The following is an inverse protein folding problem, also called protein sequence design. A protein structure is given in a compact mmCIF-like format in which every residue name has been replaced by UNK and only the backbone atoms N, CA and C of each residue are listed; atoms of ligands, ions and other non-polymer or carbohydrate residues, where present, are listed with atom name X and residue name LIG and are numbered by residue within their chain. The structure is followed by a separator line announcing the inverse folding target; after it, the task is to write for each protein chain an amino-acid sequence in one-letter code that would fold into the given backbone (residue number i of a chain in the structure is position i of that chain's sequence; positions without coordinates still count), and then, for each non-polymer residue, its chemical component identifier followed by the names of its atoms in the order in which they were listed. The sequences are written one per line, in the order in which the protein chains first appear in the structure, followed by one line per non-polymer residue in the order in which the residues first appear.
data_IF_269554963730
#
_entry.id   IF_269554963730
#
_cell.length_a   1.000
_cell.length_b   1.000
_cell.length_c   1.000
_cell.angle_alpha   90.00
_cell.angle_beta   90.00
_cell.angle_gamma   90.00
#
_symmetry.space_group_name_H-M   'P 1'
#
loop_
_entity.id
_entity.type
_entity.pdbx_description
1 polymer ?
#
# COMPACT_ATOMS: atom_id res chain seq x y z
N UNK A 1 -10.02 -0.09 20.50
CA UNK A 1 -9.95 0.06 19.24
C UNK A 1 -10.47 1.07 18.70
N UNK A 2 -11.95 1.63 18.67
CA UNK A 2 -12.64 2.40 17.99
C UNK A 2 -11.76 4.03 17.80
N UNK A 3 -10.66 4.10 18.77
CA UNK A 3 -10.05 5.29 19.45
C UNK A 3 -9.58 5.84 18.09
N UNK A 4 -8.20 4.99 17.63
CA UNK A 4 -7.63 5.11 16.38
C UNK A 4 -8.53 4.99 15.06
N UNK A 5 -9.29 4.20 14.89
CA UNK A 5 -10.05 4.39 13.73
C UNK A 5 -11.09 5.58 14.01
N UNK A 6 -11.25 6.76 14.75
CA UNK A 6 -12.40 7.28 15.28
C UNK A 6 -11.00 8.93 14.59
N UNK A 7 -10.14 8.84 15.07
CA UNK A 7 -8.86 9.55 15.09
C UNK A 7 -7.66 9.49 14.76
N UNK A 8 -7.85 9.42 13.15
CA UNK A 8 -6.17 8.62 12.49
C UNK A 8 -5.15 9.69 12.85
N UNK A 9 -4.70 10.07 13.24
CA UNK A 9 -3.45 10.89 13.82
C UNK A 9 -2.26 10.33 13.10
N UNK A 10 -2.13 11.09 12.42
CA UNK A 10 -0.94 10.68 11.59
C UNK A 10 0.47 10.05 12.60
N UNK A 11 0.77 11.10 13.87
CA UNK A 11 1.91 10.34 14.35
C UNK A 11 1.91 9.04 15.23
N UNK A 12 0.13 9.11 15.44
CA UNK A 12 -0.54 7.74 16.01
C UNK A 12 -0.14 6.53 15.32
N UNK A 13 -0.38 6.54 13.85
CA UNK A 13 -0.26 5.85 12.91
C UNK A 13 1.50 5.34 12.60
N UNK A 14 2.46 6.26 12.90
CA UNK A 14 3.78 6.60 12.45
C UNK A 14 4.11 5.30 13.44
N UNK A 15 3.80 5.21 14.62
CA UNK A 15 4.22 4.50 15.34
C UNK A 15 3.66 3.24 15.28
N UNK A 16 3.27 2.50 14.76
CA UNK A 16 2.90 1.47 14.28
C UNK A 16 3.56 0.61 12.98
N UNK A 17 4.09 1.70 12.34
CA UNK A 17 4.85 1.46 11.08
C UNK A 17 6.78 0.77 12.10
N UNK A 18 7.05 -0.22 10.73
CA UNK A 18 8.38 -0.04 11.08
C UNK A 18 9.39 1.10 10.75
N UNK A 19 10.00 0.91 11.96
CA UNK A 19 11.19 1.72 12.00
C UNK A 19 11.12 3.22 12.51
N UNK A 20 9.65 2.94 12.95
CA UNK A 20 9.35 4.17 13.89
C UNK A 20 9.69 5.94 13.65
N UNK A 21 8.73 5.85 12.29
CA UNK A 21 8.60 7.36 11.06
C UNK A 21 10.10 7.91 10.65
N UNK A 22 11.44 6.78 11.31
CA UNK A 22 12.63 6.81 9.86
C UNK A 22 12.52 6.20 8.69
N UNK A 23 12.31 7.09 8.20
CA UNK A 23 11.92 6.53 6.29
C UNK A 23 13.02 6.54 6.02
N UNK A 24 14.58 7.07 6.46
CA UNK A 24 15.86 6.89 6.27
C UNK A 24 15.84 5.67 6.50
N UNK A 25 15.71 4.99 7.61
CA UNK A 25 15.84 3.41 7.77
C UNK A 25 15.21 2.69 6.96
N UNK A 26 14.12 2.67 6.58
CA UNK A 26 13.25 1.97 6.01
C UNK A 26 13.63 1.88 4.21
N UNK A 27 13.99 2.69 4.11
CA UNK A 27 14.67 2.90 2.39
C UNK A 27 15.75 2.17 1.93
N UNK A 28 17.26 2.46 3.38
CA UNK A 28 18.13 1.71 3.65
C UNK A 28 17.92 -0.08 3.72
N UNK A 29 16.68 -0.29 4.62
CA UNK A 29 16.27 -1.73 4.63
C UNK A 29 16.50 -1.74 3.38
N UNK A 30 17.24 -3.26 3.22
CA UNK A 30 17.34 -4.38 2.04
C UNK A 30 16.43 -5.12 2.00
N UNK A 31 15.66 -5.65 2.88
CA UNK A 31 14.25 -6.44 3.34
C UNK A 31 13.51 -5.90 2.20
N UNK A 32 12.97 -7.10 1.41
CA UNK A 32 11.53 -6.60 0.43
C UNK A 32 10.18 -6.23 0.86
N UNK A 33 10.20 -7.22 1.90
CA UNK A 33 9.34 -7.25 2.96
C UNK A 33 8.95 -7.09 4.31
N UNK A 34 8.49 -6.17 4.85
CA UNK A 34 8.62 -6.09 6.44
C UNK A 34 7.44 -5.83 7.19
N UNK A 35 6.75 -7.03 8.17
CA UNK A 35 5.76 -7.71 8.77
C UNK A 35 5.81 -6.71 10.17
N UNK A 36 5.38 -5.74 10.38
CA UNK A 36 4.98 -5.60 12.14
C UNK A 36 3.54 -6.03 12.75
N UNK A 37 3.53 -6.59 14.26
CA UNK A 37 2.76 -7.00 14.76
C UNK A 37 2.62 -6.10 16.15
N UNK A 38 1.55 -5.42 16.38
CA UNK A 38 1.32 -4.29 17.22
C UNK A 38 0.29 -4.80 18.50
N UNK A 39 0.79 -5.41 19.70
CA UNK A 39 -0.38 -5.60 20.65
C UNK A 39 -0.77 -4.89 21.71
N UNK A 40 -2.27 -4.10 21.74
CA UNK A 40 -2.32 -3.26 22.76
C UNK A 40 -2.77 -3.73 24.22
N UNK A 41 -2.91 -3.42 24.78
CA UNK A 41 -3.41 -3.16 25.81
C UNK A 41 -4.88 -3.71 26.61
N UNK A 42 -5.31 -3.10 25.31
CA UNK A 42 -7.31 -3.80 25.58
C UNK A 42 -7.32 -5.41 24.58
N UNK A 43 -6.08 -5.47 24.48
CA UNK A 43 -6.40 -7.17 23.79
C UNK A 43 -6.29 -6.81 22.01
N UNK A 44 -6.67 -5.48 21.71
CA UNK A 44 -6.61 -5.50 20.28
C UNK A 44 -5.21 -5.57 19.57
N UNK A 45 -5.08 -5.93 18.15
CA UNK A 45 -4.27 -5.90 17.41
C UNK A 45 -3.91 -5.17 16.04
N UNK A 46 -2.86 -4.41 15.52
CA UNK A 46 -2.44 -3.82 14.57
C UNK A 46 -1.43 -4.43 13.62
N UNK A 47 -1.85 -5.01 12.28
CA UNK A 47 -0.62 -5.75 11.13
C UNK A 47 -0.20 -4.63 10.41
N UNK A 48 1.14 -3.89 10.49
CA UNK A 48 1.28 -2.96 9.53
C UNK A 48 2.16 -3.97 8.50
N UNK A 49 2.14 -3.96 6.91
CA UNK A 49 3.32 -4.49 5.96
C UNK A 49 3.30 -3.21 5.26
N UNK A 50 5.02 -3.64 5.04
CA UNK A 50 5.65 -3.17 4.15
C UNK A 50 5.88 -3.47 2.94
N UNK A 51 5.89 -2.78 1.59
CA UNK A 51 6.42 -3.56 0.31
C UNK A 51 7.80 -2.56 0.15
N UNK A 52 8.46 -2.73 -0.43
CA UNK A 52 9.27 -2.13 -1.47
C UNK A 52 8.58 -2.15 -2.69
N UNK A 53 8.24 -0.91 -2.89
CA UNK A 53 7.30 -1.12 -4.17
C UNK A 53 7.57 -1.64 -5.16
N UNK A 54 8.80 -1.67 -5.19
CA UNK A 54 9.68 -2.38 -6.89
C UNK A 54 9.26 -3.83 -6.58
N UNK A 55 8.33 -4.38 -6.35
CA UNK A 55 7.96 -6.19 -5.84
C UNK A 55 6.64 -5.65 -6.28
N UNK A 56 5.46 -5.02 -5.82
CA UNK A 56 4.25 -4.98 -5.50
C UNK A 56 3.57 -3.69 -5.68
N UNK A 57 2.85 -3.89 -6.35
CA UNK A 57 1.78 -2.37 -6.36
C UNK A 57 0.49 -2.86 -5.59
N UNK A 58 -0.53 -1.98 -5.93
CA UNK A 58 -1.82 -2.38 -4.95
C UNK A 58 -2.39 -3.76 -5.03
N UNK A 59 -2.97 -3.87 -5.96
CA UNK A 59 -3.17 -5.30 -6.45
C UNK A 59 -2.60 -6.26 -5.96
N UNK A 60 -1.16 -6.23 -6.10
CA UNK A 60 -0.60 -7.33 -5.93
C UNK A 60 -0.12 -7.35 -4.32
N UNK A 61 -0.03 -6.31 -3.29
CA UNK A 61 0.36 -6.15 -2.52
C UNK A 61 -1.16 -6.94 -1.49
N UNK A 62 -2.37 -6.73 -1.78
CA UNK A 62 -3.57 -6.93 -1.53
C UNK A 62 -3.98 -8.56 -1.52
N UNK A 63 -3.47 -9.04 -2.87
CA UNK A 63 -3.79 -9.91 -3.23
C UNK A 63 -2.77 -11.14 -2.19
N UNK A 64 -1.58 -10.81 -2.09
CA UNK A 64 -0.65 -11.34 -0.82
C UNK A 64 -1.35 -11.26 0.43
N UNK A 65 -1.78 -10.18 0.74
CA UNK A 65 -2.11 -10.31 2.12
C UNK A 65 -3.40 -11.44 2.32
N UNK A 66 -4.45 -11.17 1.49
CA UNK A 66 -5.53 -12.30 1.68
C UNK A 66 -5.00 -13.19 1.12
N UNK A 67 -4.25 -14.11 0.64
CA UNK A 67 -3.48 -15.25 0.48
C UNK A 67 -2.31 -15.95 1.76
N UNK A 68 -1.80 -14.10 2.17
CA UNK A 68 -1.23 -14.70 3.82
C UNK A 68 -2.68 -15.21 5.09
N UNK A 69 -3.76 -14.19 4.91
CA UNK A 69 -4.87 -14.81 5.65
C UNK A 69 -5.33 -16.01 5.35
N UNK A 70 -5.51 -16.12 4.11
CA UNK A 70 -6.36 -17.67 4.26
C UNK A 70 -5.24 -18.66 4.04
N UNK A 71 -3.94 -19.04 4.52
CA UNK A 71 -3.19 -19.74 4.22
C UNK A 71 -3.26 -19.99 6.31
N UNK A 72 -3.63 -19.38 7.11
CA UNK A 72 -4.02 -19.76 8.37
C UNK A 72 -4.95 -20.98 8.72
N UNK A 73 -5.85 -21.06 8.01
CA UNK A 73 -7.02 -21.80 7.61
C UNK A 73 -6.57 -22.95 7.48
N UNK A 74 -5.21 -23.46 7.14
CA UNK A 74 -4.93 -25.07 6.36
C UNK A 74 -5.83 -24.97 5.26
N UNK A 75 -6.88 -24.59 4.37
CA UNK A 75 -6.80 -24.41 3.10
C UNK A 75 -5.86 -23.92 2.43
N UNK A 76 -4.81 -24.95 2.16
CA UNK A 76 -3.67 -24.55 1.58
C UNK A 76 -3.70 -24.60 -0.20
N UNK A 77 -4.64 -23.20 -0.27
CA UNK A 77 -5.12 -23.11 -1.80
C UNK A 77 -3.95 -22.21 -1.74
N UNK A 78 -2.70 -22.97 -2.61
CA UNK A 78 -1.43 -22.28 -2.94
C UNK A 78 -2.07 -21.68 -4.28
N UNK A 79 -2.25 -20.59 -4.48
CA UNK A 79 -2.52 -19.68 -5.56
C UNK A 79 -2.11 -20.08 -6.44
N UNK A 80 -1.59 -21.03 -7.55
CA UNK A 80 -0.36 -21.32 -8.20
C UNK A 80 -0.93 -21.07 -9.40
N UNK A 81 -1.78 -20.78 -9.98
CA UNK A 81 -2.36 -20.32 -11.24
C UNK A 81 -2.50 -18.97 -11.37
N UNK A 82 -2.77 -18.18 -10.82
CA UNK A 82 -2.89 -16.51 -10.31
C UNK A 82 -1.44 -16.07 -10.30
N UNK A 83 -0.04 -16.58 -9.99
CA UNK A 83 1.11 -16.01 -9.88
C UNK A 83 2.04 -16.12 -10.73
N UNK A 84 2.46 -15.23 -11.61
CA UNK A 84 3.10 -15.15 -12.56
C UNK A 84 4.70 -14.55 -12.45
N UNK A 85 5.38 -15.70 -12.46
CA UNK A 85 7.10 -15.88 -11.65
C UNK A 85 7.90 -15.19 -12.91
N UNK A 86 7.35 -15.37 -14.27
CA UNK A 86 7.82 -15.26 -15.36
C UNK A 86 7.49 -13.71 -15.81
N UNK A 87 7.92 -12.80 -15.86
CA UNK A 87 7.54 -11.12 -16.07
C UNK A 87 8.17 -10.90 -17.78
N UNK A 88 8.92 -11.86 -17.98
CA UNK A 88 9.46 -11.65 -19.62
C UNK A 88 8.27 -12.65 -20.72
N UNK A 89 7.20 -13.68 -19.67
CA UNK A 89 5.89 -14.07 -20.66
C UNK A 89 4.94 -12.64 -20.46
N UNK A 90 4.96 -11.92 -19.69
CA UNK A 90 3.79 -10.98 -19.57
C UNK A 90 4.04 -9.23 -20.64
N UNK A 91 5.66 -9.05 -20.17
CA UNK A 91 6.01 -8.32 -20.62
C UNK A 91 7.52 -8.81 -21.33
N UNK A 92 7.28 -9.52 -22.37
CA UNK A 92 8.54 -9.77 -23.45
C UNK A 92 9.72 -8.46 -23.30
N UNK A 93 11.28 -8.66 -23.51
CA UNK A 93 12.10 -7.80 -23.38
C UNK A 93 12.25 -7.46 -24.83
N UNK A 94 12.23 -5.74 -24.71
CA UNK A 94 12.35 -4.63 -25.78
C UNK A 94 13.57 -4.02 -25.71
N UNK A 95 13.87 -3.35 -26.84
CA UNK A 95 15.33 -2.87 -26.68
C UNK A 95 14.95 -0.90 -26.10
N UNK A 96 14.53 -0.57 -25.38
CA UNK A 96 13.88 0.41 -24.61
C UNK A 96 14.93 1.51 -24.27
N UNK A 97 15.26 2.83 -24.56
CA UNK A 97 15.95 3.58 -23.90
C UNK A 97 15.43 4.05 -22.51
N UNK A 98 15.69 2.72 -21.62
CA UNK A 98 15.53 2.64 -20.27
C UNK A 98 16.11 3.72 -19.49
N UNK A 99 17.67 4.29 -19.58
CA UNK A 99 18.20 5.16 -18.94
C UNK A 99 17.79 6.65 -19.32
N UNK A 100 17.23 6.90 -20.79
CA UNK A 100 16.60 8.37 -20.93
C UNK A 100 14.93 8.24 -20.17
N UNK A 101 14.06 7.21 -20.01
CA UNK A 101 12.92 7.03 -19.67
C UNK A 101 12.93 7.50 -17.89
N UNK A 102 13.97 6.74 -17.32
CA UNK A 102 14.22 6.77 -16.17
C UNK A 102 14.77 8.14 -15.42
N UNK A 103 15.58 8.63 -16.34
CA UNK A 103 16.10 10.43 -15.78
C UNK A 103 14.98 11.07 -16.07
N UNK A 104 13.70 10.85 -16.63
CA UNK A 104 12.77 12.02 -16.11
C UNK A 104 11.64 11.27 -15.32
N UNK A 105 11.40 10.41 -15.00
CA UNK A 105 10.41 9.66 -14.18
C UNK A 105 10.75 9.57 -12.96
N UNK A 106 12.35 9.73 -12.28
CA UNK A 106 12.50 10.20 -11.09
C UNK A 106 13.26 11.09 -10.49
N UNK A 107 13.21 12.37 -11.61
CA UNK A 107 13.78 13.42 -10.75
C UNK A 107 12.73 13.87 -10.28
N UNK A 108 12.07 14.04 -9.96
CA UNK A 108 11.02 15.34 -9.51
C UNK A 108 10.94 14.29 -7.65
N UNK A 109 12.38 14.67 -7.29
CA UNK A 109 12.35 14.83 -5.49
C UNK A 109 11.71 16.03 -4.98
N UNK A 110 10.27 16.04 -5.47
CA UNK A 110 9.03 16.99 -4.41
C UNK A 110 9.71 17.13 -2.81
N UNK A 111 11.00 18.25 -2.30
CA UNK A 111 10.81 18.55 -1.04
C UNK A 111 9.82 18.03 -0.40
N UNK A 112 9.86 16.92 0.19
CA UNK A 112 8.49 16.68 1.08
C UNK A 112 8.67 17.74 2.23
N UNK A 113 8.26 18.96 2.17
CA UNK A 113 8.07 19.94 3.13
C UNK A 113 7.15 19.01 4.45
N UNK A 114 7.08 19.97 5.45
CA UNK A 114 5.98 19.21 6.55
C UNK A 114 4.40 19.23 5.67
N UNK A 115 4.76 17.75 5.55
CA UNK A 115 2.95 17.28 5.07
C UNK A 115 2.18 16.55 5.90
N UNK A 116 0.97 17.68 6.26
CA UNK A 116 -0.21 16.85 7.11
C UNK A 116 -0.46 15.78 6.30
N UNK A 117 -1.01 14.77 6.68
CA UNK A 117 -1.76 13.48 6.54
C UNK A 117 -3.60 14.05 6.81
N UNK A 118 -4.42 13.69 5.94
CA UNK A 118 -5.81 13.94 6.98
C UNK A 118 -6.38 13.20 6.15
N UNK A 119 -7.73 12.53 6.59
CA UNK A 119 -8.43 11.15 6.33
C UNK A 119 -9.63 11.96 6.06
N UNK A 120 -10.55 12.35 4.77
CA UNK A 120 -11.61 12.76 4.62
C UNK A 120 -12.27 11.40 4.49
N UNK A 121 -13.57 11.34 4.80
CA UNK A 121 -14.62 9.96 4.34
C UNK A 121 -16.04 10.72 4.06
N UNK A 122 -15.74 9.61 2.90
CA UNK A 122 -17.15 9.79 2.19
C UNK A 122 -18.34 8.13 1.96
N UNK A 123 -19.85 8.67 2.75
CA UNK A 123 -20.58 7.65 2.99
C UNK A 123 -20.76 7.51 1.77
N UNK A 124 -22.01 6.35 1.72
CA UNK A 124 -22.64 6.15 0.24
C UNK A 124 -23.48 7.14 -0.21
N UNK A 125 -24.35 7.90 0.72
CA UNK A 125 -24.92 9.04 0.52
C UNK A 125 -24.68 10.26 -0.36
N UNK A 126 -23.33 10.78 0.20
CA UNK A 126 -22.25 11.55 -0.43
C UNK A 126 -21.54 11.00 -1.54
N UNK A 127 -21.10 9.97 -1.63
CA UNK A 127 -20.33 9.13 -2.95
C UNK A 127 -21.83 9.12 -4.13
N UNK A 128 -23.17 8.58 -3.68
CA UNK A 128 -24.11 8.76 -4.60
C UNK A 128 -24.29 10.39 -5.25
N UNK A 129 -24.25 10.90 -4.69
CA UNK A 129 -24.37 12.54 -4.78
C UNK A 129 -23.73 13.29 -5.47
N UNK A 130 -22.37 12.60 -6.00
CA UNK A 130 -21.18 13.28 -6.33
C UNK A 130 -21.30 11.96 -8.01
N UNK A 131 -21.47 11.67 -7.58
CA UNK A 131 -22.19 10.70 -9.12
C UNK A 131 -23.06 10.91 -9.76
N UNK A 132 -24.20 11.46 -8.97
CA UNK A 132 -25.09 11.93 -9.83
C UNK A 132 -25.16 13.92 -10.99
N UNK A 133 -24.04 14.55 -9.54
CA UNK A 133 -23.53 15.55 -10.22
C UNK A 133 -23.08 15.47 -11.36
N UNK A 134 -21.65 14.26 -11.68
CA UNK A 134 -21.09 14.06 -13.07
C UNK A 134 -21.89 13.35 -14.11
N UNK A 135 -22.66 12.76 -13.53
CA UNK A 135 -24.11 12.22 -14.71
C UNK A 135 -24.98 13.40 -15.92
N UNK A 136 -25.38 14.49 -14.73
CA UNK A 136 -25.82 15.63 -14.97
C UNK A 136 -24.90 16.54 -16.17
N UNK A 137 -23.82 16.76 -16.22
CA UNK A 137 -22.71 17.41 -16.90
C UNK A 137 -22.66 16.73 -18.31
N UNK A 138 -22.93 15.51 -18.43
CA UNK A 138 -22.79 14.90 -19.71
C UNK A 138 -23.99 14.70 -20.67
N UNK A 139 -25.20 15.42 -20.12
CA UNK A 139 -25.84 16.08 -21.76
C UNK A 139 -25.32 17.45 -22.44
#
# INVERSE_FOLDING_TARGET
MSEILQRLEFDVLAQLLPFKNDRNKLHANKSIIVVQVNYFGCGGVAITIYFKHVIADGPAATNFIKAWSDNHNQLYTIIKDDVVFDCASVFPPQDLPLKALWKNCFQVSVPLGEALVKRFTFDATKMAALQAKIGDHRL
#
